data_IF_231825623150
#
_entry.id   IF_231825623150
#
_cell.length_a   1.000
_cell.length_b   1.000
_cell.length_c   1.000
_cell.angle_alpha   90.00
_cell.angle_beta   90.00
_cell.angle_gamma   90.00
#
_symmetry.space_group_name_H-M   'P 1'
#
loop_
_entity.id
_entity.type
_entity.pdbx_description
1 polymer ?
#
# COMPACT_ATOMS: atom_id res chain seq x y z
N UNK A 1 -28.07 -11.37 -16.39
CA UNK A 1 -25.96 -11.62 -15.97
C UNK A 1 -26.17 -9.81 -15.25
N UNK A 2 -25.78 -9.94 -13.96
CA UNK A 2 -25.27 -8.77 -13.30
C UNK A 2 -23.96 -8.17 -13.77
N UNK A 3 -23.51 -7.27 -14.43
CA UNK A 3 -22.50 -6.75 -14.91
C UNK A 3 -22.24 -5.75 -14.14
N UNK A 4 -22.90 -5.21 -12.56
CA UNK A 4 -23.42 -4.45 -11.42
C UNK A 4 -22.67 -5.80 -10.27
N UNK A 5 -22.11 -6.57 -9.95
CA UNK A 5 -21.69 -7.61 -8.73
C UNK A 5 -20.18 -6.71 -8.55
N UNK A 6 -20.68 -6.56 -6.96
CA UNK A 6 -19.40 -5.61 -6.62
C UNK A 6 -17.78 -6.84 -6.57
N UNK A 7 -18.22 -7.66 -6.33
CA UNK A 7 -16.74 -8.70 -6.57
C UNK A 7 -16.21 -8.69 -8.04
N UNK A 8 -16.88 -8.35 -8.78
CA UNK A 8 -16.48 -8.44 -10.18
C UNK A 8 -15.86 -7.18 -10.51
N UNK A 9 -16.53 -6.01 -10.10
CA UNK A 9 -15.79 -4.64 -10.18
C UNK A 9 -14.41 -4.93 -9.26
N UNK A 10 -14.42 -5.56 -7.76
CA UNK A 10 -13.41 -5.38 -7.38
C UNK A 10 -12.05 -6.20 -8.18
N UNK A 11 -12.52 -7.07 -8.09
CA UNK A 11 -11.42 -8.06 -8.98
C UNK A 11 -10.59 -7.25 -10.01
N UNK A 12 -11.78 -6.23 -10.93
CA UNK A 12 -10.88 -6.29 -11.76
C UNK A 12 -10.41 -4.80 -11.79
N UNK A 13 -11.01 -3.85 -11.01
CA UNK A 13 -9.71 -2.82 -9.85
C UNK A 13 -8.49 -3.25 -10.00
N UNK A 14 -8.40 -4.47 -9.12
CA UNK A 14 -7.24 -5.06 -8.91
C UNK A 14 -6.32 -5.80 -9.98
N UNK A 15 -6.99 -6.40 -10.80
CA UNK A 15 -6.33 -6.68 -12.08
C UNK A 15 -5.59 -5.39 -12.89
N UNK A 16 -6.36 -4.47 -12.86
CA UNK A 16 -6.26 -3.13 -13.50
C UNK A 16 -5.08 -2.70 -12.91
N UNK A 17 -5.09 -2.60 -11.36
CA UNK A 17 -3.82 -1.85 -10.64
C UNK A 17 -2.54 -2.91 -10.85
N UNK A 18 -2.81 -4.39 -11.04
CA UNK A 18 -1.45 -4.73 -11.29
C UNK A 18 -1.27 -4.85 -12.78
N UNK A 19 -1.57 -4.23 -13.59
CA UNK A 19 -1.07 -4.18 -15.18
C UNK A 19 -0.56 -2.72 -15.41
N UNK A 20 -1.03 -1.68 -14.59
CA UNK A 20 -0.10 -0.36 -14.23
C UNK A 20 -0.66 0.66 -15.35
N UNK A 21 0.48 1.53 -15.48
CA UNK A 21 -0.22 2.42 -16.89
C UNK A 21 -1.52 3.05 -17.13
N UNK A 22 -2.11 3.38 -17.92
CA UNK A 22 -3.35 3.89 -18.53
C UNK A 22 -4.59 3.02 -17.69
N UNK A 23 -4.44 1.71 -16.82
CA UNK A 23 -5.33 0.92 -16.33
C UNK A 23 -5.10 1.57 -14.98
N UNK A 24 -4.24 2.05 -14.33
CA UNK A 24 -4.42 2.94 -12.82
C UNK A 24 -5.55 3.79 -12.51
N UNK A 25 -5.66 4.54 -13.58
CA UNK A 25 -7.38 5.83 -13.64
C UNK A 25 -8.28 5.01 -13.35
N UNK A 26 -8.80 3.91 -14.29
CA UNK A 26 -9.30 3.08 -14.58
C UNK A 26 -9.91 2.14 -13.32
N UNK A 27 -8.53 1.69 -12.59
CA UNK A 27 -8.41 1.01 -10.78
C UNK A 27 -9.12 2.35 -10.07
N UNK A 28 -8.73 2.98 -10.07
CA UNK A 28 -9.05 4.46 -9.25
C UNK A 28 -10.84 4.70 -9.32
N UNK A 29 -11.25 5.04 -10.52
CA UNK A 29 -12.61 4.90 -10.82
C UNK A 29 -13.39 4.05 -10.15
N UNK A 30 -13.21 2.65 -10.52
CA UNK A 30 -13.46 1.70 -9.59
C UNK A 30 -14.12 1.84 -8.15
N UNK A 31 -12.95 1.98 -7.61
CA UNK A 31 -12.62 2.06 -5.96
C UNK A 31 -13.69 3.05 -6.13
N UNK A 32 -13.65 4.40 -6.17
CA UNK A 32 -14.34 5.55 -6.29
C UNK A 32 -16.00 4.67 -6.63
N UNK A 33 -16.04 4.81 -7.29
CA UNK A 33 -17.69 4.44 -7.19
C UNK A 33 -18.23 3.16 -6.42
N UNK A 34 -17.18 2.26 -6.48
CA UNK A 34 -17.37 1.68 -4.82
C UNK A 34 -17.97 2.43 -3.56
N UNK A 35 -16.62 3.56 -3.27
CA UNK A 35 -16.98 3.87 -2.26
C UNK A 35 -18.34 4.92 -2.18
N UNK A 36 -18.77 5.73 -3.30
CA UNK A 36 -19.91 6.27 -3.50
C UNK A 36 -20.98 5.96 -3.26
N UNK A 37 -21.20 4.65 -3.58
CA UNK A 37 -22.10 3.15 -3.49
C UNK A 37 -22.37 2.30 -2.12
N UNK A 38 -21.31 2.28 -1.71
CA UNK A 38 -21.41 1.58 -0.54
C UNK A 38 -20.48 2.24 0.97
N UNK A 39 -20.35 3.16 0.78
CA UNK A 39 -19.57 3.97 1.75
C UNK A 39 -18.36 3.79 1.54
N UNK A 40 -17.46 4.98 2.62
CA UNK A 40 -15.70 5.07 2.30
C UNK A 40 -15.63 3.61 3.79
N UNK A 41 -14.62 3.23 3.22
CA UNK A 41 -13.78 1.79 3.98
C UNK A 41 -11.76 2.20 4.32
N UNK A 42 -11.45 1.61 5.14
CA UNK A 42 -10.14 1.60 4.95
C UNK A 42 -9.70 1.09 3.74
N UNK A 43 -10.36 0.09 3.11
CA UNK A 43 -9.83 -0.71 2.26
C UNK A 43 -9.91 -0.01 0.89
N UNK A 44 -10.55 0.45 0.96
CA UNK A 44 -11.04 1.35 -0.68
C UNK A 44 -9.88 2.37 -0.24
N UNK A 45 -10.37 2.88 0.57
CA UNK A 45 -8.86 4.12 0.55
C UNK A 45 -7.74 3.72 0.64
N UNK A 46 -7.09 3.03 0.93
CA UNK A 46 -5.90 1.88 0.97
C UNK A 46 -5.82 1.92 -0.80
N UNK A 47 -6.93 1.42 -1.33
CA UNK A 47 -6.82 0.98 -2.80
C UNK A 47 -6.61 1.99 -3.86
N UNK A 48 -7.50 3.03 -3.46
CA UNK A 48 -7.45 4.15 -4.18
C UNK A 48 -5.60 4.97 -3.92
N UNK A 49 -5.12 4.68 -2.73
CA UNK A 49 -4.10 5.51 -2.27
C UNK A 49 -2.99 4.69 -2.90
N UNK A 50 -3.04 3.54 -3.69
CA UNK A 50 -2.22 2.66 -4.37
C UNK A 50 -2.37 2.79 -5.35
N UNK A 51 -3.31 2.94 -5.78
CA UNK A 51 -3.13 4.11 -7.19
C UNK A 51 -2.45 5.42 -7.68
N UNK A 52 -3.11 5.76 -6.49
CA UNK A 52 -2.21 7.29 -6.84
C UNK A 52 -0.37 6.86 -6.47
N UNK A 53 0.22 5.71 -5.93
CA UNK A 53 1.07 4.98 -5.61
C UNK A 53 1.83 4.65 -6.83
N UNK A 54 1.16 4.55 -8.01
CA UNK A 54 1.18 3.66 -8.81
C UNK A 54 1.60 4.84 -10.00
N UNK A 55 0.67 5.85 -9.65
CA UNK A 55 0.62 6.90 -10.72
C UNK A 55 1.80 8.02 -10.35
N UNK A 56 2.58 7.59 -9.79
CA UNK A 56 3.45 8.49 -9.28
C UNK A 56 3.40 9.85 -8.66
N UNK A 57 1.51 9.88 -7.82
CA UNK A 57 1.38 11.23 -7.19
C UNK A 57 1.21 10.69 -5.85
N UNK A 58 2.50 10.96 -4.78
CA UNK A 58 2.52 10.35 -3.99
C UNK A 58 2.24 11.44 -3.02
N UNK A 59 1.50 12.40 -2.72
CA UNK A 59 1.57 13.77 -2.23
C UNK A 59 -0.11 13.06 -1.95
N UNK A 60 -1.09 13.14 -3.13
CA UNK A 60 -2.29 12.27 -2.85
C UNK A 60 -2.65 11.29 -2.60
N UNK A 61 -1.92 10.31 -3.01
CA UNK A 61 -1.44 8.90 -1.78
C UNK A 61 -1.45 8.74 -0.39
N UNK A 62 -0.29 9.15 -0.01
CA UNK A 62 -0.10 10.16 1.71
C UNK A 62 -1.73 10.98 2.39
N UNK A 63 -2.42 11.42 1.87
CA UNK A 63 -3.84 12.11 2.24
C UNK A 63 -4.33 11.28 2.47
N UNK A 64 -4.80 10.61 1.45
CA UNK A 64 -6.12 9.79 1.35
C UNK A 64 -5.65 8.40 2.20
N UNK A 65 -3.92 8.27 2.25
CA UNK A 65 -3.57 7.04 3.23
C UNK A 65 -4.07 7.07 4.31
N UNK A 66 -3.82 8.59 4.77
CA UNK A 66 -3.51 9.33 5.89
C UNK A 66 -5.59 8.90 6.41
N UNK A 67 -6.28 9.41 5.70
CA UNK A 67 -7.75 9.08 6.01
C UNK A 67 -8.01 7.37 5.91
N UNK A 68 -7.46 6.73 5.44
CA UNK A 68 -7.46 5.34 5.88
C UNK A 68 -7.30 4.78 7.22
N UNK A 69 -5.98 5.34 7.53
CA UNK A 69 -5.71 4.72 9.36
C UNK A 69 -6.02 5.79 10.07
N UNK A 70 -6.69 6.51 9.46
CA UNK A 70 -7.69 7.30 10.66
C UNK A 70 -9.46 6.44 10.90
N UNK A 71 -9.72 5.91 9.65
CA UNK A 71 -10.61 4.61 9.87
C UNK A 71 -10.31 3.31 10.71
N UNK A 72 -8.79 2.49 10.50
CA UNK A 72 -8.04 1.67 10.74
C UNK A 72 -6.61 2.20 11.15
N UNK A 73 -6.69 2.19 12.10
CA UNK A 73 -4.85 2.48 12.35
C UNK A 73 -4.11 1.24 12.64
N UNK A 74 -4.73 0.07 12.56
CA UNK A 74 -4.35 -0.94 12.73
C UNK A 74 -3.78 -2.26 11.25
N UNK A 75 -4.72 -1.26 10.63
CA UNK A 75 -4.42 -1.61 9.36
C UNK A 75 -2.84 -2.22 8.26
N UNK A 76 -2.33 -3.58 8.50
CA UNK A 76 -0.79 -3.37 8.28
C UNK A 76 -1.16 -2.80 6.97
N UNK A 77 -1.54 -3.07 5.71
CA UNK A 77 -1.78 -2.75 4.60
C UNK A 77 -1.33 -1.12 4.23
N UNK A 78 -2.42 -0.60 5.16
CA UNK A 78 -2.10 1.17 5.34
C UNK A 78 -0.97 1.16 5.29
N UNK A 79 -0.23 0.85 6.94
CA UNK A 79 0.47 1.12 7.59
C UNK A 79 1.73 0.90 6.78
N UNK A 80 2.22 -0.41 6.06
CA UNK A 80 3.14 -0.98 4.89
C UNK A 80 3.28 0.23 3.98
N UNK A 81 2.01 0.97 2.81
CA UNK A 81 2.05 1.74 2.07
C UNK A 81 2.67 2.93 2.18
N UNK A 82 2.22 3.61 4.59
CA UNK A 82 2.35 4.42 4.97
C UNK A 82 4.24 4.47 4.56
N UNK A 83 4.64 3.64 4.92
CA UNK A 83 6.36 3.34 5.06
C UNK A 83 6.68 3.43 3.74
N UNK A 84 5.92 3.19 2.69
CA UNK A 84 6.82 3.37 0.93
C UNK A 84 6.81 4.34 0.70
N UNK A 85 5.64 5.19 0.99
CA UNK A 85 5.32 6.71 0.80
C UNK A 85 6.63 7.75 1.21
N UNK A 86 6.62 7.67 2.84
CA UNK A 86 7.33 8.06 3.51
C UNK A 86 9.18 7.73 2.98
N UNK A 87 9.56 6.81 2.16
CA UNK A 87 10.80 6.59 2.07
C UNK A 87 10.77 7.19 0.74
N UNK A 88 9.57 7.38 -0.24
CA UNK A 88 9.91 7.98 -1.72
C UNK A 88 9.69 9.42 -1.70
N UNK A 89 8.89 9.98 -0.14
CA UNK A 89 9.08 11.24 -0.14
C UNK A 89 10.66 12.34 0.66
N UNK A 90 11.36 11.09 0.55
CA UNK A 90 12.21 11.48 1.52
C UNK A 90 12.31 12.15 2.69
N UNK A 91 11.61 11.54 3.48
CA UNK A 91 11.58 11.80 5.20
C UNK A 91 12.32 11.18 5.49
N UNK A 92 13.05 11.87 6.70
CA UNK A 92 14.16 11.31 7.45
C UNK A 92 14.56 10.00 7.42
N UNK A 93 15.62 9.10 7.53
CA UNK A 93 16.03 7.86 7.44
C UNK A 93 15.50 7.53 9.22
N UNK A 94 15.60 8.38 9.83
CA UNK A 94 15.13 8.03 11.57
C UNK A 94 13.74 7.75 11.25
N UNK A 95 12.78 8.90 11.34
CA UNK A 95 11.80 8.56 10.93
C UNK A 95 10.73 7.02 9.99
N UNK A 96 11.49 6.88 9.33
CA UNK A 96 11.39 5.40 8.28
C UNK A 96 11.85 4.35 9.12
N UNK A 97 13.17 4.62 9.91
CA UNK A 97 13.26 3.50 10.58
C UNK A 97 12.74 3.08 11.88
N UNK A 98 11.98 3.92 12.31
CA UNK A 98 11.18 4.09 13.89
C UNK A 98 9.80 3.00 13.17
N UNK A 99 9.03 3.92 11.97
CA UNK A 99 8.03 2.75 11.90
C UNK A 99 8.02 1.92 11.38
N UNK A 100 9.87 1.27 10.09
CA UNK A 100 9.68 -0.09 10.29
C UNK A 100 9.71 -0.82 11.12
N UNK A 101 10.54 -0.18 12.53
CA UNK A 101 10.53 -1.20 13.46
C UNK A 101 9.21 -1.57 14.48
N UNK A 102 8.37 -0.34 14.37
CA UNK A 102 6.85 -0.79 14.65
C UNK A 102 6.47 -1.92 14.26
N UNK A 103 6.09 -1.95 12.86
CA UNK A 103 5.78 -2.71 12.17
C UNK A 103 6.14 -4.37 12.55
N UNK A 104 7.68 -4.28 12.84
CA UNK A 104 8.50 -5.39 13.11
C UNK A 104 7.90 -6.35 14.25
N UNK A 105 7.65 -4.85 15.41
CA UNK A 105 7.03 -5.34 16.55
C UNK A 105 5.65 -5.78 16.86
N UNK A 106 4.80 -4.86 16.05
CA UNK A 106 3.23 -5.56 15.79
C UNK A 106 2.81 -6.37 14.82
N UNK A 107 3.37 -6.70 13.89
CA UNK A 107 3.24 -7.85 13.18
C UNK A 107 4.80 -8.54 12.37
N UNK A 108 5.07 -9.06 13.31
CA UNK A 108 6.17 -9.64 12.91
C UNK A 108 6.44 -11.31 12.29
N UNK A 109 4.82 -11.73 12.50
CA UNK A 109 5.05 -13.00 11.07
C UNK A 109 4.07 -12.53 9.99
N UNK A 110 4.06 -11.21 9.62
CA UNK A 110 3.84 -11.00 8.42
C UNK A 110 4.74 -11.05 7.25
N UNK A 111 4.30 -11.66 6.40
CA UNK A 111 4.93 -11.72 4.62
C UNK A 111 5.81 -10.50 4.43
N UNK A 112 5.54 -9.39 4.58
CA UNK A 112 6.04 -8.65 4.44
C UNK A 112 7.51 -8.30 5.40
N UNK A 113 7.10 -8.47 6.50
CA UNK A 113 8.46 -8.29 7.79
C UNK A 113 8.94 -9.95 7.43
N UNK A 114 8.81 -10.64 7.27
CA UNK A 114 9.80 -12.12 7.18
C UNK A 114 10.19 -12.03 5.36
N UNK A 115 9.72 -11.33 4.59
CA UNK A 115 10.31 -11.18 3.38
C UNK A 115 11.67 -10.15 3.83
N UNK A 116 11.11 -9.22 3.91
CA UNK A 116 11.75 -7.96 4.66
C UNK A 116 13.31 -8.35 5.44
N UNK A 117 13.34 -9.16 6.62
CA UNK A 117 14.55 -9.72 7.21
C UNK A 117 15.06 -10.91 6.29
N UNK A 118 14.08 -11.39 5.33
CA UNK A 118 15.39 -12.06 4.64
C UNK A 118 16.02 -11.73 3.70
N UNK A 119 15.74 -10.58 3.32
CA UNK A 119 15.93 -9.61 2.21
C UNK A 119 17.10 -8.99 3.02
N UNK A 120 16.82 -8.43 4.36
CA UNK A 120 18.00 -8.35 4.93
C UNK A 120 19.33 -8.88 5.17
N UNK A 121 18.96 -10.22 5.67
CA UNK A 121 20.43 -11.14 5.12
C UNK A 121 20.90 -11.61 4.97
N UNK A 122 19.91 -11.82 3.39
CA UNK A 122 20.62 -11.80 1.78
C UNK A 122 21.83 -10.95 1.67
N UNK A 123 21.34 -9.69 2.14
CA UNK A 123 22.03 -8.41 1.64
C UNK A 123 23.47 -8.73 2.61
N UNK A 124 23.25 -8.74 3.75
CA UNK A 124 24.65 -8.73 5.03
C UNK A 124 25.38 -10.39 4.00
N UNK A 125 24.52 -11.13 3.73
CA UNK A 125 25.79 -12.67 3.53
C UNK A 125 26.32 -12.30 2.18
N UNK A 126 25.71 -11.73 1.37
CA UNK A 126 26.58 -10.62 -0.04
C UNK A 126 27.51 -10.27 0.46
N UNK A 127 27.43 -9.04 0.86
CA UNK A 127 28.45 -8.05 1.45
C UNK A 127 29.43 -8.69 1.90
N UNK A 128 29.76 -10.00 2.66
CA UNK A 128 30.65 -10.47 3.65
C UNK A 128 31.29 -11.35 2.50
N UNK A 129 30.93 -11.76 1.57
CA UNK A 129 30.99 -12.66 0.11
C UNK A 129 32.15 -11.93 -0.30
N UNK A 130 32.14 -9.99 -0.63
CA UNK A 130 32.59 -9.51 -1.68
C UNK A 130 33.50 -8.39 -0.81
N UNK A 131 33.94 -9.01 0.58
CA UNK A 131 34.79 -8.18 1.38
C UNK A 131 36.41 -9.28 1.08
#
# INVERSE_FOLDING_TARGET
>A
MDEDATLTQMAQAWLNLALGGDKLQEAYYIFQELTDKYGVTALLLNSQSVCYIGQCEYKKAEITLQDALEKDSNDIDSLVNSLFISVHMKVSADVTKRQLNMLRDTYPNSDFIETYNKKEAEFDSLSQAYQ
#
